data_IF_649373950745
#
_entry.id   IF_649373950745
#
_cell.length_a   1.000
_cell.length_b   1.000
_cell.length_c   1.000
_cell.angle_alpha   90.00
_cell.angle_beta   90.00
_cell.angle_gamma   90.00
#
_symmetry.space_group_name_H-M   'P 1'
#
loop_
_entity.id
_entity.type
_entity.pdbx_description
1 polymer ?
#
# COMPACT_ATOMS: atom_id res chain seq x y z
N UNK A 1 -23.24 12.31 -2.86
CA UNK A 1 -21.93 11.73 -2.32
C UNK A 1 -21.60 12.66 -1.97
N UNK A 2 -20.53 12.68 -0.49
CA UNK A 2 -20.17 14.34 -0.96
C UNK A 2 -18.40 14.06 -1.60
N UNK A 3 -18.66 15.59 -2.04
CA UNK A 3 -17.60 15.30 -3.43
C UNK A 3 -16.33 15.26 -2.65
N UNK A 4 -15.10 14.35 -2.57
CA UNK A 4 -14.15 14.52 -2.51
C UNK A 4 -13.06 15.72 -2.72
N UNK A 5 -12.62 16.53 -1.65
CA UNK A 5 -11.25 17.68 -2.08
C UNK A 5 -10.10 17.32 -2.13
N UNK A 6 -9.50 18.30 -3.15
CA UNK A 6 -8.72 17.60 -4.24
C UNK A 6 -7.86 19.08 -4.68
N UNK A 7 -6.47 19.03 -4.21
CA UNK A 7 -5.34 20.40 -4.64
C UNK A 7 -4.83 19.65 -4.81
N UNK A 8 -4.03 19.77 -6.23
CA UNK A 8 -2.71 19.81 -6.72
C UNK A 8 -1.61 19.72 -5.37
N UNK A 9 -0.68 19.09 -5.65
CA UNK A 9 0.83 18.74 -5.31
C UNK A 9 0.68 18.80 -3.66
N UNK A 10 -1.14 18.85 -2.89
CA UNK A 10 -1.40 18.69 -1.40
C UNK A 10 -1.62 17.40 -0.96
N UNK A 11 -1.10 17.07 0.30
CA UNK A 11 -0.33 15.83 0.80
C UNK A 11 -2.36 14.60 0.48
N UNK A 12 -2.88 13.80 0.38
CA UNK A 12 -3.44 13.03 0.40
C UNK A 12 -3.75 12.20 1.59
N UNK A 13 -4.33 11.91 2.49
CA UNK A 13 -4.44 10.84 3.20
C UNK A 13 -5.45 10.03 2.32
N UNK A 14 -4.99 8.57 1.94
CA UNK A 14 -6.15 7.73 1.28
C UNK A 14 -5.72 6.62 2.55
N UNK A 15 -7.02 5.90 2.55
CA UNK A 15 -7.81 4.85 3.15
C UNK A 15 -8.70 3.90 2.51
N UNK A 16 -8.04 2.30 2.52
CA UNK A 16 -9.13 1.35 1.54
C UNK A 16 -9.27 0.27 2.53
N UNK A 17 -9.98 -0.19 2.31
CA UNK A 17 -10.64 -1.78 3.55
C UNK A 17 -11.31 -2.45 2.87
N UNK A 18 -11.38 -4.21 3.15
CA UNK A 18 -11.68 -5.36 2.49
C UNK A 18 -13.06 -5.04 2.76
N UNK A 19 -14.43 -5.91 1.68
CA UNK A 19 -15.74 -5.56 1.49
C UNK A 19 -16.05 -6.28 2.26
N UNK A 20 -15.74 -7.06 2.96
CA UNK A 20 -16.88 -8.00 3.69
C UNK A 20 -16.43 -8.43 5.04
N UNK A 21 -15.64 -7.37 5.70
CA UNK A 21 -14.82 -7.22 7.05
C UNK A 21 -13.79 -8.42 7.53
N UNK A 22 -13.35 -9.26 6.24
CA UNK A 22 -11.92 -10.30 6.39
C UNK A 22 -10.58 -9.86 6.30
N UNK A 23 -9.89 -10.39 6.06
CA UNK A 23 -8.56 -9.87 6.11
C UNK A 23 -8.32 -9.89 4.75
N UNK A 24 -7.43 -8.52 4.28
CA UNK A 24 -6.90 -7.84 3.07
C UNK A 24 -5.39 -8.71 2.82
N UNK A 25 -4.99 -9.03 3.95
CA UNK A 25 -3.57 -10.03 3.35
C UNK A 25 -3.46 -10.89 4.73
N UNK A 26 -3.40 -11.99 4.40
CA UNK A 26 -3.33 -13.45 4.96
C UNK A 26 -1.94 -13.83 5.15
N UNK A 27 -1.08 -13.04 4.37
CA UNK A 27 0.33 -14.35 4.10
C UNK A 27 1.74 -12.83 4.01
N UNK A 28 2.56 -13.61 3.81
CA UNK A 28 3.59 -12.39 3.70
C UNK A 28 3.72 -12.14 2.07
N UNK A 29 3.41 -13.65 1.36
CA UNK A 29 3.23 -12.93 -0.09
C UNK A 29 2.34 -12.06 -0.30
N UNK A 30 1.40 -12.22 0.38
CA UNK A 30 -0.09 -10.76 -0.26
C UNK A 30 0.29 -9.63 -0.09
N UNK A 31 1.21 -9.51 0.87
CA UNK A 31 1.69 -8.08 1.32
C UNK A 31 3.15 -7.47 0.43
N UNK A 32 3.54 -8.84 -0.08
CA UNK A 32 4.93 -8.29 -1.09
C UNK A 32 4.58 -8.05 -2.17
N UNK A 33 2.98 -8.89 -2.57
CA UNK A 33 2.43 -8.93 -4.05
C UNK A 33 1.95 -7.27 -4.01
N UNK A 34 0.93 -6.82 -3.19
CA UNK A 34 0.57 -5.84 -3.20
C UNK A 34 1.22 -4.46 -2.92
N UNK A 35 2.15 -4.63 -2.30
CA UNK A 35 3.29 -3.61 -2.45
C UNK A 35 4.22 -3.58 -3.53
N UNK A 36 4.49 -4.58 -4.56
CA UNK A 36 5.16 -4.00 -5.90
C UNK A 36 3.67 -3.76 -6.63
N UNK A 37 2.80 -4.52 -6.32
CA UNK A 37 1.54 -3.73 -7.83
C UNK A 37 1.25 -2.14 -6.93
N UNK A 38 1.37 -2.04 -6.29
CA UNK A 38 1.36 -0.64 -5.31
C UNK A 38 2.20 0.43 -6.21
N UNK A 39 2.96 -0.35 -5.62
CA UNK A 39 4.45 0.39 -6.15
C UNK A 39 4.25 0.96 -7.75
N UNK A 40 4.10 -0.26 -8.51
CA UNK A 40 4.55 -0.38 -9.88
C UNK A 40 3.37 0.17 -10.33
N UNK A 41 2.24 1.15 -10.02
CA UNK A 41 0.86 1.43 -10.24
C UNK A 41 1.15 3.46 -9.22
N UNK A 42 1.74 3.45 -8.95
CA UNK A 42 2.31 4.75 -8.54
C UNK A 42 3.08 5.59 -9.48
N UNK A 43 4.01 4.71 -9.82
CA UNK A 43 4.99 5.26 -10.97
C UNK A 43 3.84 5.44 -12.32
N UNK A 44 3.75 4.58 -12.63
CA UNK A 44 2.52 4.50 -14.11
C UNK A 44 1.47 6.02 -13.92
N UNK A 45 1.22 6.08 -12.62
CA UNK A 45 0.41 7.33 -12.36
C UNK A 45 0.98 8.65 -12.14
N UNK A 46 2.19 8.37 -11.88
CA UNK A 46 3.06 9.43 -10.94
C UNK A 46 2.69 10.23 -10.11
N UNK A 47 2.56 9.04 -9.13
CA UNK A 47 2.34 9.30 -7.59
C UNK A 47 3.19 9.07 -6.69
N UNK A 48 3.59 10.53 -6.08
CA UNK A 48 4.32 10.41 -4.77
C UNK A 48 4.02 10.14 -3.60
N UNK A 49 4.32 8.67 -3.30
CA UNK A 49 4.08 8.37 -1.89
C UNK A 49 4.88 8.46 -1.13
N UNK A 50 4.60 9.48 0.20
CA UNK A 50 4.87 10.34 1.04
C UNK A 50 5.34 8.69 2.60
N UNK A 51 3.71 7.81 2.32
CA UNK A 51 3.83 7.11 3.43
C UNK A 51 3.19 5.60 2.99
N UNK A 52 3.14 4.54 3.29
CA UNK A 52 2.32 3.63 3.33
C UNK A 52 2.00 2.62 4.61
N UNK A 53 1.70 2.34 5.32
CA UNK A 53 0.91 1.39 6.45
C UNK A 53 -0.16 0.39 5.97
N UNK A 54 0.50 -1.31 5.51
CA UNK A 54 -0.58 -2.34 5.44
C UNK A 54 -1.10 -2.56 6.78
N UNK A 55 -2.37 -2.16 7.02
CA UNK A 55 -2.72 -3.33 8.37
C UNK A 55 -3.71 -4.78 8.18
N UNK A 56 -4.13 -5.44 8.65
CA UNK A 56 -4.38 -7.11 8.27
C UNK A 56 -5.72 -6.65 7.67
N UNK A 57 -6.49 -5.82 7.69
CA UNK A 57 -8.14 -5.41 6.64
C UNK A 57 -8.09 -4.49 6.27
N UNK A 58 -7.38 -3.36 6.11
CA UNK A 58 -6.99 -2.30 5.49
C UNK A 58 -5.77 -1.66 5.31
N UNK A 59 -5.79 -0.69 4.26
CA UNK A 59 -4.06 -0.03 4.54
C UNK A 59 -4.64 1.80 4.21
N UNK A 60 -3.70 2.25 4.56
CA UNK A 60 -3.68 3.71 4.70
C UNK A 60 -2.33 4.10 4.02
N UNK A 61 -2.65 5.01 2.81
CA UNK A 61 -1.26 5.66 2.03
C UNK A 61 -1.44 7.34 2.13
N UNK A 62 -0.29 8.13 2.32
CA UNK A 62 0.03 9.94 2.22
C UNK A 62 0.12 9.85 1.00
N UNK A 63 -0.48 10.43 0.08
CA UNK A 63 0.29 10.55 -1.50
C UNK A 63 -0.17 12.22 -1.93
N UNK A 64 0.82 11.93 -2.95
CA UNK A 64 0.55 13.87 -3.57
C UNK A 64 0.65 13.56 -5.13
N UNK A 65 0.15 13.91 -5.79
CA UNK A 65 -0.28 13.89 -7.13
C UNK A 65 -0.70 15.02 -8.02
N UNK A 66 -0.76 15.34 -9.47
CA UNK A 66 -0.75 15.98 -10.38
C UNK A 66 -2.24 16.65 -10.52
N UNK A 67 -2.86 15.39 -10.57
CA UNK A 67 -4.54 15.65 -10.55
C UNK A 67 -5.13 14.53 -9.81
N UNK A 68 -6.49 14.67 -9.80
CA UNK A 68 -7.68 14.14 -9.41
C UNK A 68 -7.92 12.84 -10.48
N UNK A 69 -7.59 13.06 -11.19
CA UNK A 69 -7.37 11.79 -12.33
C UNK A 69 -7.00 10.65 -12.29
N UNK A 70 -5.53 11.23 -11.61
CA UNK A 70 -3.90 10.60 -11.01
C UNK A 70 -4.19 9.48 -10.22
N UNK A 71 -4.53 10.23 -9.26
CA UNK A 71 -4.94 9.53 -8.09
C UNK A 71 -6.21 8.83 -8.29
N UNK A 72 -7.58 8.12 -9.14
CA UNK A 72 -8.90 7.47 -8.96
C UNK A 72 -8.40 6.69 -9.96
N UNK A 73 -7.28 7.13 -10.95
CA UNK A 73 -6.77 5.50 -11.79
C UNK A 73 -5.65 5.24 -11.33
N UNK A 74 -4.91 5.75 -10.37
CA UNK A 74 -3.80 5.01 -9.30
C UNK A 74 -4.77 4.04 -8.70
N UNK A 75 -5.52 4.20 -7.71
CA UNK A 75 -6.35 3.28 -6.76
C UNK A 75 -7.01 2.54 -7.98
N UNK A 76 -7.73 2.86 -8.97
CA UNK A 76 -8.52 1.90 -9.36
C UNK A 76 -7.35 0.97 -9.97
N UNK A 77 -6.25 1.11 -10.69
CA UNK A 77 -5.11 0.04 -11.01
C UNK A 77 -4.94 -0.93 -10.21
N UNK A 78 -4.13 -0.46 -8.74
CA UNK A 78 -3.82 -0.87 -7.96
C UNK A 78 -4.61 -1.84 -7.12
N UNK A 79 -6.06 -1.59 -7.32
CA UNK A 79 -7.06 -2.36 -6.44
C UNK A 79 -7.57 -3.35 -7.71
N UNK A 80 -7.94 -3.08 -8.60
CA UNK A 80 -8.04 -4.13 -9.84
C UNK A 80 -7.33 -5.26 -10.16
N UNK A 81 -5.84 -4.63 -10.11
CA UNK A 81 -4.83 -5.42 -10.12
C UNK A 81 -4.52 -6.53 -9.42
N UNK A 82 -4.62 -6.07 -7.59
CA UNK A 82 -4.01 -7.13 -6.98
C UNK A 82 -5.49 -7.74 -6.55
N UNK A 83 -6.63 -7.51 -7.01
CA UNK A 83 -7.89 -8.00 -6.40
C UNK A 83 -7.88 -9.57 -7.45
N UNK A 84 -7.50 -9.12 -8.68
CA UNK A 84 -7.40 -10.07 -9.71
C UNK A 84 -6.40 -11.52 -9.11
N UNK A 85 -5.02 -10.98 -8.96
CA UNK A 85 -4.02 -11.51 -8.33
C UNK A 85 -4.30 -12.68 -6.81
N UNK A 86 -5.17 -11.94 -6.14
CA UNK A 86 -5.27 -12.67 -4.69
C UNK A 86 -6.72 -13.54 -5.06
N UNK A 87 -7.19 -13.19 -5.85
CA UNK A 87 -8.69 -13.97 -6.13
C UNK A 87 -7.86 -15.43 -6.58
N UNK A 88 -7.34 -15.10 -7.67
CA UNK A 88 -6.47 -16.07 -8.63
C UNK A 88 -5.88 -17.08 -7.98
N UNK A 89 -5.39 -16.54 -6.92
CA UNK A 89 -4.75 -17.58 -5.88
C UNK A 89 -5.22 -18.04 -4.54
N UNK A 90 -6.48 -17.79 -4.08
CA UNK A 90 -7.28 -17.61 -3.43
C UNK A 90 -8.57 -18.79 -4.06
N UNK A 91 -8.83 -18.77 -5.77
CA UNK A 91 -10.25 -19.51 -6.04
C UNK A 91 -11.06 -18.58 -5.87
N UNK A 92 -11.12 -17.85 -5.38
CA UNK A 92 -12.03 -16.78 -5.21
C UNK A 92 -12.12 -15.91 -6.34
N UNK A 93 -14.02 -15.62 -6.39
CA UNK A 93 -14.29 -14.59 -7.12
C UNK A 93 -15.19 -13.37 -6.39
N UNK A 94 -15.34 -12.34 -6.80
CA UNK A 94 -16.35 -10.96 -6.82
C UNK A 94 -15.06 -9.95 -6.30
N UNK A 95 -15.92 -9.12 -5.45
CA UNK A 95 -15.04 -8.11 -5.14
C UNK A 95 -14.46 -7.92 -3.84
N UNK A 96 -12.95 -7.66 -3.80
CA UNK A 96 -12.19 -7.52 -3.21
C UNK A 96 -12.11 -6.65 -2.01
N UNK A 97 -12.37 -5.38 -2.76
CA UNK A 97 -11.98 -3.94 -1.82
C UNK A 97 -13.36 -3.60 -1.51
N UNK A 98 -13.76 -2.60 -0.82
CA UNK A 98 -15.14 -1.60 -0.86
C UNK A 98 -14.95 -0.67 -1.69
N UNK A 99 -16.47 -0.68 -2.33
CA UNK A 99 -16.74 0.08 -3.19
C UNK A 99 -15.73 1.64 -3.70
N UNK A 100 -15.18 2.32 -2.80
CA UNK A 100 -14.81 3.17 -3.06
C UNK A 100 -13.68 3.66 -1.59
N UNK A 101 -12.38 3.77 -2.08
CA UNK A 101 -11.34 4.74 -1.15
C UNK A 101 -11.87 5.76 -0.34
N UNK A 102 -11.75 6.14 0.86
CA UNK A 102 -11.96 6.81 1.38
C UNK A 102 -10.29 7.96 1.30
N UNK A 103 -10.62 9.46 1.73
CA UNK A 103 -9.50 10.08 1.11
C UNK A 103 -9.98 11.19 2.17
N UNK A 104 -8.44 11.84 2.88
CA UNK A 104 -8.47 13.23 3.49
C UNK A 104 -7.71 14.61 2.98
N UNK A 105 -8.21 15.48 2.82
CA UNK A 105 -6.82 16.13 1.84
C UNK A 105 -5.83 16.89 3.47
N UNK A 106 -5.25 16.92 3.29
CA UNK A 106 -3.80 17.54 4.64
C UNK A 106 -3.01 18.77 4.15
N UNK A 107 -3.50 20.14 4.56
CA UNK A 107 -3.27 21.41 3.85
C UNK A 107 -2.24 21.79 5.54
N UNK A 108 -0.90 21.91 5.06
CA UNK A 108 -0.37 23.05 5.79
C UNK A 108 0.78 21.90 7.07
N UNK A 109 1.83 22.21 7.40
CA UNK A 109 2.39 21.38 7.93
C UNK A 109 2.28 20.62 9.13
N UNK A 110 1.68 21.41 10.21
CA UNK A 110 0.88 20.64 11.17
C UNK A 110 -0.17 19.09 10.73
N UNK A 111 -0.81 19.34 10.03
CA UNK A 111 -2.08 18.66 9.59
C UNK A 111 -1.32 17.56 8.63
N UNK A 112 0.08 17.58 8.17
CA UNK A 112 0.65 16.67 7.04
C UNK A 112 1.54 15.77 8.52
N UNK A 113 2.14 16.59 9.62
CA UNK A 113 3.10 15.85 10.70
C UNK A 113 1.73 15.20 11.58
N UNK A 114 0.70 15.70 11.79
CA UNK A 114 -0.12 14.86 12.57
C UNK A 114 -0.70 13.20 11.76
N UNK A 115 -0.91 13.56 10.07
CA UNK A 115 -1.34 12.33 9.33
C UNK A 115 -0.33 11.60 9.34
N UNK A 116 1.15 11.76 9.30
CA UNK A 116 2.26 11.07 9.33
C UNK A 116 2.17 10.12 10.24
N UNK A 117 2.21 10.87 11.74
CA UNK A 117 2.42 10.63 12.81
C UNK A 117 0.91 9.02 12.93
N UNK A 118 -0.24 9.84 12.52
CA UNK A 118 -1.18 8.96 12.76
C UNK A 118 -1.07 7.65 11.57
N UNK A 119 -0.73 7.86 10.22
CA UNK A 119 -0.25 6.51 9.65
C UNK A 119 0.40 6.00 10.26
N UNK A 120 1.75 5.73 11.08
CA UNK A 120 2.62 5.21 11.64
C UNK A 120 2.46 4.38 12.42
N UNK A 121 1.79 4.91 13.55
CA UNK A 121 1.37 4.86 14.64
C UNK A 121 0.09 4.06 15.05
N UNK A 122 -0.80 3.44 13.80
CA UNK A 122 -2.00 2.77 13.82
C UNK A 122 -1.89 1.38 14.31
N UNK A 123 -0.38 0.56 13.65
CA UNK A 123 -0.43 -0.81 13.94
C UNK A 123 0.05 -0.58 15.89
N UNK A 124 0.51 -0.05 16.70
CA UNK A 124 0.72 0.46 18.03
C UNK A 124 -0.75 0.62 18.54
N UNK A 125 -2.01 1.21 18.03
CA UNK A 125 -3.14 1.91 18.66
C UNK A 125 -3.28 0.60 18.29
N UNK A 126 -3.65 -0.36 17.67
CA UNK A 126 -4.22 -2.00 17.42
C UNK A 126 -3.50 -2.62 18.08
N UNK A 127 -2.36 -2.62 18.86
CA UNK A 127 -1.44 -3.85 19.64
C UNK A 127 -0.99 -4.46 19.33
N UNK A 128 -0.51 -4.11 17.34
CA UNK A 128 -0.04 -4.99 16.46
C UNK A 128 1.61 -5.47 17.03
N UNK A 129 2.29 -3.88 17.37
CA UNK A 129 3.69 -4.06 17.81
C UNK A 129 4.01 -3.15 19.11
N UNK A 130 4.75 -2.88 19.46
CA UNK A 130 5.30 -2.01 20.89
C UNK A 130 5.52 -0.65 20.10
N UNK A 131 6.55 -0.35 19.29
CA UNK A 131 6.92 0.65 18.67
C UNK A 131 6.22 0.77 17.36
N UNK A 132 6.16 1.53 16.44
CA UNK A 132 5.55 2.05 15.16
C UNK A 132 6.75 1.71 14.15
N UNK A 133 8.18 2.00 14.02
CA UNK A 133 8.86 1.26 13.87
C UNK A 133 9.71 0.01 13.80
N UNK A 134 8.91 -1.23 14.68
CA UNK A 134 8.79 -2.32 14.60
C UNK A 134 8.09 -2.80 13.80
N UNK A 135 6.87 -2.44 13.42
CA UNK A 135 6.14 -2.62 12.58
C UNK A 135 6.41 -2.68 10.74
N UNK A 136 6.92 -3.88 10.92
CA UNK A 136 7.50 -4.30 9.14
C UNK A 136 6.82 -3.56 7.91
N UNK A 137 5.18 -3.77 7.81
CA UNK A 137 4.62 -3.15 6.89
C UNK A 137 4.32 -1.95 6.51
N UNK A 138 5.01 -0.86 7.34
CA UNK A 138 5.04 0.39 7.47
C UNK A 138 6.28 1.26 6.93
N UNK A 139 6.52 2.22 6.16
CA UNK A 139 7.96 2.75 5.91
C UNK A 139 8.66 3.54 6.98
N UNK A 140 8.18 3.44 8.07
CA UNK A 140 9.38 3.76 9.31
C UNK A 140 9.78 2.77 9.61
N UNK A 141 9.53 1.06 9.65
CA UNK A 141 10.47 0.70 9.68
C UNK A 141 11.72 0.03 8.93
N UNK A 142 11.77 0.97 7.61
CA UNK A 142 13.11 1.11 6.95
C UNK A 142 13.67 2.78 6.81
N UNK A 143 13.05 3.17 7.84
CA UNK A 143 13.59 4.54 7.21
C UNK A 143 15.43 4.80 7.88
N UNK A 144 15.56 3.95 8.88
CA UNK A 144 17.13 3.65 8.94
C UNK A 144 17.91 2.47 8.48
N UNK A 145 17.30 1.44 7.23
CA UNK A 145 18.00 0.66 6.62
C UNK A 145 17.83 0.89 5.51
N UNK A 146 18.84 0.51 5.11
CA UNK A 146 19.48 0.21 3.92
C UNK A 146 19.04 -0.95 2.93
N UNK A 147 18.59 -1.74 3.71
CA UNK A 147 18.17 -3.33 3.04
C UNK A 147 16.26 -3.68 3.83
N UNK A 148 15.59 -2.69 3.27
CA UNK A 148 14.05 -2.79 3.47
C UNK A 148 13.55 -4.14 3.70
N UNK A 149 14.06 -5.40 3.31
CA UNK A 149 13.42 -6.80 3.50
C UNK A 149 15.15 -7.16 4.00
N UNK A 150 15.56 -7.49 4.83
CA UNK A 150 16.76 -7.82 5.38
C UNK A 150 16.78 -9.51 5.39
N UNK A 151 15.67 -10.21 5.76
CA UNK A 151 15.06 -11.37 5.89
C UNK A 151 15.05 -11.69 4.48
N UNK A 152 15.50 -13.18 4.31
CA UNK A 152 15.49 -13.41 2.70
C UNK A 152 13.83 -14.12 2.53
N UNK A 153 12.95 -13.68 2.07
CA UNK A 153 11.50 -13.71 1.69
C UNK A 153 11.76 -15.39 1.03
N UNK A 154 12.20 -16.66 2.09
CA UNK A 154 11.65 -17.65 1.59
C UNK A 154 10.60 -18.54 0.37
N UNK A 155 10.44 -18.49 -0.49
CA UNK A 155 9.49 -18.46 -1.54
C UNK A 155 9.17 -20.09 -1.09
N UNK A 156 7.83 -20.20 -1.00
CA UNK A 156 6.82 -21.24 -1.23
C UNK A 156 6.32 -21.50 -2.15
N UNK A 157 6.67 -21.17 -3.52
CA UNK A 157 6.58 -20.86 -4.65
C UNK A 157 5.34 -21.96 -5.09
N UNK A 158 5.24 -23.01 -4.75
CA UNK A 158 4.29 -24.23 -5.35
C UNK A 158 2.94 -24.05 -4.75
N UNK A 159 2.60 -22.66 -3.75
CA UNK A 159 1.13 -22.63 -3.83
C UNK A 159 0.62 -21.23 -4.58
N UNK A 160 1.62 -20.39 -5.32
CA UNK A 160 0.76 -19.16 -5.65
C UNK A 160 0.69 -19.25 -7.22
N UNK A 161 -0.30 -18.43 -7.76
CA UNK A 161 -0.85 -18.89 -9.05
C UNK A 161 0.33 -17.93 -9.91
N UNK A 162 0.71 -18.83 -11.41
CA UNK A 162 1.28 -18.32 -12.09
C UNK A 162 1.44 -16.57 -12.20
N UNK A 163 0.37 -15.81 -12.28
CA UNK A 163 0.13 -13.98 -12.08
C UNK A 163 1.20 -13.78 -11.03
N UNK A 164 0.81 -14.20 -9.80
CA UNK A 164 1.57 -13.42 -8.37
C UNK A 164 3.25 -14.01 -8.73
N UNK A 165 3.19 -15.47 -9.28
CA UNK A 165 4.98 -15.47 -9.48
C UNK A 165 5.71 -14.71 -10.47
N UNK A 166 4.98 -14.08 -11.29
CA UNK A 166 5.27 -12.97 -12.12
C UNK A 166 5.44 -12.01 -11.31
N UNK A 167 4.70 -11.35 -10.91
CA UNK A 167 4.83 -10.34 -10.21
C UNK A 167 5.70 -10.25 -8.82
N UNK A 168 6.00 -11.10 -8.27
CA UNK A 168 7.03 -11.39 -7.55
C UNK A 168 8.32 -11.73 -8.12
N UNK A 169 8.56 -12.21 -9.06
CA UNK A 169 9.61 -11.85 -10.10
C UNK A 169 10.19 -10.55 -10.50
N UNK A 170 9.37 -9.72 -10.94
CA UNK A 170 8.95 -8.70 -11.18
C UNK A 170 9.55 -7.52 -10.01
N UNK A 171 9.46 -7.78 -8.94
CA UNK A 171 9.33 -7.34 -7.36
C UNK A 171 10.89 -7.82 -7.01
N UNK A 172 11.36 -8.94 -7.45
CA UNK A 172 12.43 -8.85 -6.98
C UNK A 172 13.60 -8.41 -8.13
N UNK A 173 13.43 -8.53 -9.39
CA UNK A 173 14.02 -7.46 -10.10
C UNK A 173 14.46 -5.74 -9.84
N UNK A 174 13.38 -5.51 -9.66
CA UNK A 174 12.98 -3.98 -9.19
C UNK A 174 13.12 -3.61 -7.64
N UNK A 175 13.47 -4.56 -7.12
CA UNK A 175 13.06 -4.64 -5.20
C UNK A 175 13.38 -3.40 -4.51
N UNK A 176 15.17 -2.84 -5.70
CA UNK A 176 15.82 -1.90 -4.73
C UNK A 176 15.62 -0.50 -5.52
N UNK A 177 14.56 -0.67 -6.47
CA UNK A 177 14.35 0.29 -7.24
C UNK A 177 12.75 1.06 -6.96
N UNK A 178 12.14 -0.22 -5.89
CA UNK A 178 10.97 0.14 -5.86
C UNK A 178 10.95 1.19 -4.54
N UNK A 179 12.03 0.11 -3.63
CA UNK A 179 12.37 1.23 -1.98
C UNK A 179 13.25 2.66 -2.47
N UNK A 180 14.46 2.69 -3.18
CA UNK A 180 14.57 3.75 -3.60
C UNK A 180 14.52 4.68 -3.80
N UNK A 181 12.88 4.81 -4.80
CA UNK A 181 11.79 5.54 -5.36
C UNK A 181 11.24 6.20 -3.89
N UNK A 182 11.53 5.93 -2.53
CA UNK A 182 10.87 6.40 -1.49
C UNK A 182 11.13 6.92 -0.80
N UNK A 183 12.63 6.74 -0.98
CA UNK A 183 14.11 7.24 -0.07
C UNK A 183 14.22 9.14 -0.56
N UNK A 184 13.87 8.40 -2.30
CA UNK A 184 14.00 10.31 -2.99
C UNK A 184 12.77 11.00 -2.55
#
# INVERSE_FOLDING_TARGET
MKKRRYFPGEVLHIYQREVHCHNLFYSLEDRLVFLTVFYHCARKWNIKVLGICLMIDHLHGLLIADSRKAISSFVNSYSSIYAKLFNASCGLKGQLFAKSYGSALKIGPKKVRTAIAYLFNNPVEKNMCLRAEDYRWNLLAYGRSEHPFSNPVYKKTRRLSYAMKEVLSYHERDMYLTYSSIRQ
#
